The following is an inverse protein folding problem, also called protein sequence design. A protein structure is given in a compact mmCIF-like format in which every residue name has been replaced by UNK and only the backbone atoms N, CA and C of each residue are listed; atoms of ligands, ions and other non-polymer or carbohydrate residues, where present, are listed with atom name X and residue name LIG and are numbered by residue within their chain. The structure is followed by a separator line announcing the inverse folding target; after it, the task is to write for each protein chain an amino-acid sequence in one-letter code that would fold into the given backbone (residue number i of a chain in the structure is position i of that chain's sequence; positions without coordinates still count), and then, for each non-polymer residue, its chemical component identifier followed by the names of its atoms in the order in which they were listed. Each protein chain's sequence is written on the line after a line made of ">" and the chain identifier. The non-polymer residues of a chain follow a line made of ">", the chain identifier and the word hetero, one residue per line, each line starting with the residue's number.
data_IF_560226454407
#
_entry.id   IF_560226454407
#
_cell.length_a   1.000
_cell.length_b   1.000
_cell.length_c   1.000
_cell.angle_alpha   90.00
_cell.angle_beta   90.00
_cell.angle_gamma   90.00
#
_symmetry.space_group_name_H-M   'P 1'
#
loop_
_entity.id
_entity.type
_entity.pdbx_description
1 polymer ?
#
# COMPACT_ATOMS: atom_id res chain seq x y z
N UNK A 1 15.31 -9.31 -11.60
CA UNK A 1 15.59 -8.25 -11.28
C UNK A 1 16.70 -7.71 -10.74
N UNK A 2 18.07 -7.12 -11.07
CA UNK A 2 19.27 -7.24 -10.52
C UNK A 2 19.89 -5.92 -9.72
N UNK A 3 18.99 -4.59 -9.73
CA UNK A 3 19.24 -3.55 -9.27
C UNK A 3 18.92 -3.49 -7.45
N UNK A 4 19.91 -3.10 -6.96
CA UNK A 4 19.60 -3.17 -5.21
C UNK A 4 18.37 -2.51 -4.91
N UNK A 5 17.86 -2.89 -4.35
CA UNK A 5 16.70 -2.03 -3.54
C UNK A 5 17.11 -0.66 -2.56
N UNK A 6 18.23 -0.38 -2.12
CA UNK A 6 19.15 0.61 -1.46
C UNK A 6 18.61 2.00 -2.77
N UNK A 7 18.89 1.44 -3.85
CA UNK A 7 18.80 2.62 -5.42
C UNK A 7 17.50 2.63 -5.94
N UNK A 8 16.21 2.00 -5.69
CA UNK A 8 15.25 1.84 -5.85
C UNK A 8 14.52 3.34 -5.27
N UNK A 9 13.61 4.10 -6.13
CA UNK A 9 12.93 5.41 -5.58
C UNK A 9 11.80 4.59 -4.41
N UNK A 10 11.65 5.41 -3.66
CA UNK A 10 10.14 5.27 -2.38
C UNK A 10 9.44 3.81 -3.02
N UNK A 11 9.20 4.93 -4.03
CA UNK A 11 7.55 4.07 -4.94
C UNK A 11 7.96 2.76 -5.22
N UNK A 12 9.25 2.07 -5.93
CA UNK A 12 9.33 1.02 -6.19
C UNK A 12 9.81 -0.21 -4.95
N UNK A 13 10.39 0.57 -3.82
CA UNK A 13 11.18 -0.04 -2.25
C UNK A 13 9.64 -0.43 -1.78
N UNK A 14 8.56 0.56 -1.88
CA UNK A 14 7.27 0.07 -1.72
C UNK A 14 6.35 -0.88 -2.00
N UNK A 15 6.70 -1.16 -3.46
CA UNK A 15 6.49 -1.94 -4.82
C UNK A 15 7.00 -3.17 -3.92
N UNK A 16 8.13 -3.50 -3.31
CA UNK A 16 9.46 -4.74 -3.23
C UNK A 16 8.22 -5.20 -1.62
N UNK A 17 8.35 -4.21 -1.00
CA UNK A 17 7.35 -4.73 0.36
C UNK A 17 6.43 -5.26 0.09
N UNK A 18 4.98 -5.11 -0.78
CA UNK A 18 4.29 -4.98 -1.13
C UNK A 18 4.08 -6.49 -1.75
N UNK A 19 5.14 -6.67 -2.88
CA UNK A 19 4.99 -8.56 -3.34
C UNK A 19 5.91 -9.05 -2.07
N UNK A 20 6.69 -8.48 -1.35
CA UNK A 20 7.28 -9.52 -0.10
C UNK A 20 6.36 -9.95 1.05
N UNK A 21 5.65 -9.23 1.14
CA UNK A 21 4.30 -9.39 1.89
C UNK A 21 3.13 -10.50 1.59
N UNK A 22 3.40 -10.11 0.22
CA UNK A 22 2.41 -11.44 -1.26
C UNK A 22 2.93 -12.66 -1.24
N UNK A 23 4.06 -12.64 -0.93
CA UNK A 23 5.01 -13.94 -1.12
C UNK A 23 5.08 -14.68 0.41
N UNK A 24 4.58 -13.95 1.38
CA UNK A 24 4.64 -14.52 2.54
C UNK A 24 2.97 -15.89 2.86
N UNK A 25 2.23 -15.40 1.74
CA UNK A 25 0.70 -15.96 2.21
C UNK A 25 -0.05 -14.99 3.18
N UNK A 26 0.36 -13.90 3.30
CA UNK A 26 -0.30 -12.93 4.26
C UNK A 26 -1.91 -12.64 3.68
N UNK A 27 -2.48 -13.24 4.99
CA UNK A 27 -3.98 -12.91 5.03
C UNK A 27 -4.73 -11.60 5.47
N UNK A 28 -3.53 -10.43 6.09
CA UNK A 28 -3.76 -9.21 6.36
C UNK A 28 -2.40 -8.24 6.21
N UNK A 29 -2.52 -6.99 5.63
CA UNK A 29 -1.25 -6.53 5.76
C UNK A 29 -2.04 -4.81 6.07
N UNK A 30 -1.25 -4.61 7.07
CA UNK A 30 -0.96 -3.53 7.50
C UNK A 30 -0.23 -2.22 6.69
N UNK A 31 -0.53 -1.16 6.32
CA UNK A 31 0.23 0.13 6.03
C UNK A 31 0.16 1.18 7.14
N UNK A 32 1.13 1.73 7.55
CA UNK A 32 1.55 2.60 7.85
C UNK A 32 1.85 4.05 7.12
N UNK A 33 1.01 4.81 6.93
CA UNK A 33 0.93 6.43 6.48
C UNK A 33 1.94 6.33 5.22
N UNK A 34 1.38 4.96 4.02
CA UNK A 34 2.18 4.32 2.97
C UNK A 34 2.47 5.32 2.05
N UNK A 35 1.56 6.48 2.35
CA UNK A 35 1.32 7.96 0.97
C UNK A 35 2.31 8.97 1.63
N UNK A 36 3.03 9.02 2.25
CA UNK A 36 3.96 10.18 2.46
C UNK A 36 4.96 10.63 2.14
N UNK A 37 5.93 9.53 1.31
CA UNK A 37 6.83 9.85 0.46
C UNK A 37 6.55 9.46 -0.93
N UNK A 38 5.00 9.88 -1.23
CA UNK A 38 4.82 9.15 -2.83
C UNK A 38 4.40 10.32 -3.43
N UNK A 39 4.52 10.85 -4.65
CA UNK A 39 3.93 11.41 -5.48
C UNK A 39 2.34 10.53 -6.06
N UNK A 40 1.47 11.70 -6.47
CA UNK A 40 0.31 12.08 -6.51
C UNK A 40 -0.01 10.67 -7.94
N UNK A 41 0.33 10.33 -8.85
CA UNK A 41 0.50 9.41 -9.53
C UNK A 41 1.47 8.02 -8.74
N UNK A 42 2.03 8.09 -8.26
CA UNK A 42 2.17 6.94 -7.15
C UNK A 42 1.67 6.20 -5.84
N UNK A 43 0.40 7.36 -5.79
CA UNK A 43 -0.34 7.40 -4.77
C UNK A 43 -1.75 5.94 -5.34
N UNK A 44 -1.92 7.15 -6.66
CA UNK A 44 -3.01 6.39 -7.19
C UNK A 44 -2.66 4.89 -7.44
N UNK A 45 -1.27 4.50 -7.87
CA UNK A 45 -0.73 3.20 -8.55
C UNK A 45 -1.00 2.41 -6.90
N UNK A 46 -0.19 2.64 -5.91
CA UNK A 46 -0.48 2.10 -4.32
C UNK A 46 -1.99 1.52 -4.10
N UNK A 47 -3.03 2.16 -4.58
CA UNK A 47 -4.53 2.00 -4.53
C UNK A 47 -4.92 0.84 -5.94
N UNK A 48 -3.91 0.61 -6.88
CA UNK A 48 -4.89 -0.01 -7.65
C UNK A 48 -4.19 -1.38 -7.36
N UNK A 49 -2.70 -1.36 -6.53
CA UNK A 49 -2.77 -2.66 -5.93
C UNK A 49 -3.35 -3.24 -4.73
N UNK A 50 -3.71 -2.22 -4.19
CA UNK A 50 -4.64 -2.31 -2.73
C UNK A 50 -6.11 -2.88 -3.01
N UNK A 51 -6.61 -2.54 -4.04
CA UNK A 51 -7.68 -3.02 -5.30
C UNK A 51 -7.61 -4.56 -4.85
N UNK A 52 -6.43 -4.75 -6.00
CA UNK A 52 -5.53 -5.88 -6.46
C UNK A 52 -5.85 -7.00 -4.94
N UNK A 53 -5.21 -6.63 -4.01
CA UNK A 53 -4.49 -7.63 -2.92
C UNK A 53 -6.32 -7.73 -2.41
N UNK A 54 -6.87 -6.42 -2.09
CA UNK A 54 -8.58 -6.94 -1.67
C UNK A 54 -9.27 -7.99 -2.69
N UNK A 55 -9.04 -7.92 -3.72
CA UNK A 55 -9.64 -8.60 -5.10
C UNK A 55 -9.26 -10.15 -4.48
N UNK A 56 -8.13 -10.95 -3.60
CA UNK A 56 -7.95 -11.72 -3.80
C UNK A 56 -7.98 -12.37 -2.25
N UNK A 57 -8.96 -11.57 -1.64
CA UNK A 57 -9.28 -11.71 -0.38
C UNK A 57 -8.69 -11.33 0.63
N UNK A 58 -7.46 -10.72 0.51
CA UNK A 58 -6.21 -9.91 1.98
C UNK A 58 -7.10 -9.06 2.70
N UNK A 59 -7.16 -9.21 4.08
CA UNK A 59 -7.73 -7.87 4.81
C UNK A 59 -6.15 -6.10 4.74
N UNK A 60 -7.28 -5.47 4.48
CA UNK A 60 -5.67 -4.52 4.57
C UNK A 60 -6.35 -3.19 5.93
N UNK A 61 -5.39 -3.08 6.39
CA UNK A 61 -5.46 -2.32 7.41
C UNK A 61 -4.62 -0.96 6.89
N UNK A 62 -5.06 0.07 6.85
CA UNK A 62 -4.55 1.33 6.17
C UNK A 62 -5.00 2.47 6.91
N UNK A 63 -3.79 3.05 7.72
CA UNK A 63 -3.34 4.15 8.45
C UNK A 63 -2.82 5.66 8.03
N UNK A 64 -3.82 6.63 7.51
CA UNK A 64 -3.29 7.87 6.86
C UNK A 64 -3.92 9.23 7.74
N UNK A 65 -3.37 10.13 7.85
CA UNK A 65 -3.84 11.54 8.01
C UNK A 65 -4.83 12.27 6.87
N UNK A 66 -4.50 11.34 5.47
CA UNK A 66 -5.17 11.95 4.51
C UNK A 66 -6.34 11.71 4.40
N UNK A 67 -7.67 12.38 4.96
CA UNK A 67 -8.84 12.10 4.72
C UNK A 67 -9.46 11.75 3.14
N UNK A 68 -8.81 12.16 2.06
CA UNK A 68 -8.92 12.01 0.77
C UNK A 68 -8.79 10.68 0.24
N UNK A 69 -7.74 9.93 0.93
CA UNK A 69 -7.33 8.56 1.00
C UNK A 69 -7.83 7.59 1.39
N UNK A 70 -8.78 8.00 3.02
CA UNK A 70 -9.07 7.07 3.52
C UNK A 70 -10.51 6.74 2.74
N UNK A 71 -11.72 8.12 2.46
CA UNK A 71 -12.68 8.38 1.97
C UNK A 71 -12.77 7.44 -0.07
N UNK A 72 -11.35 7.24 -0.46
CA UNK A 72 -11.55 6.40 -1.71
C UNK A 72 -11.28 5.03 -1.64
N UNK A 73 -10.53 4.64 -0.29
CA UNK A 73 -10.07 3.14 -0.41
C UNK A 73 -10.53 2.59 0.93
N UNK A 74 -11.02 2.72 1.50
CA UNK A 74 -11.69 2.35 3.03
C UNK A 74 -12.92 2.24 3.13
N UNK A 75 -13.24 0.65 2.87
CA UNK A 75 -14.87 0.14 3.79
C UNK A 75 -15.24 0.13 4.40
N UNK A 76 -14.45 0.96 5.96
CA UNK A 76 -14.52 1.24 7.39
C UNK A 76 -13.70 2.34 7.97
N UNK A 77 -13.92 3.11 8.51
CA UNK A 77 -13.08 3.88 9.22
C UNK A 77 -13.36 4.25 10.78
N UNK A 78 -11.71 4.46 11.20
CA UNK A 78 -11.55 4.78 12.77
C UNK A 78 -11.09 5.31 13.09
N UNK A 79 -11.84 6.19 14.04
CA UNK A 79 -10.88 7.80 14.31
C UNK A 79 -10.03 7.25 15.97
N UNK A 80 -9.37 7.47 15.79
CA UNK A 80 -8.58 7.92 17.38
C UNK A 80 -8.39 9.05 18.01
#
# INVERSE_FOLDING_TARGET
>A
PQRLVADLSVAEQQMVEIARALSMESRLIIMDEPTSALSDTEVLRLFEIVAELRSRGIGIVFVTHRLDEVMRICDRITVL
#
